data_IF_916149948972
#
_entry.id   IF_916149948972
#
_cell.length_a   1.000
_cell.length_b   1.000
_cell.length_c   1.000
_cell.angle_alpha   90.00
_cell.angle_beta   90.00
_cell.angle_gamma   90.00
#
_symmetry.space_group_name_H-M   'P 1'
#
loop_
_entity.id
_entity.type
_entity.pdbx_description
1 polymer ?
#
# COMPACT_ATOMS: atom_id res chain seq x y z
N UNK A 1 13.26 -11.63 9.43
CA UNK A 1 11.81 -10.54 10.27
C UNK A 1 11.40 -10.67 11.21
N UNK A 2 11.54 -10.06 12.31
CA UNK A 2 10.23 -10.31 13.13
C UNK A 2 9.41 -9.65 13.15
N UNK A 3 8.08 -9.78 12.36
CA UNK A 3 6.99 -9.44 12.10
C UNK A 3 6.35 -8.77 13.22
N UNK A 4 6.17 -9.42 14.45
CA UNK A 4 5.79 -9.07 15.52
C UNK A 4 6.69 -7.75 16.51
N UNK A 5 7.68 -7.05 15.22
CA UNK A 5 8.83 -5.85 16.20
C UNK A 5 7.88 -4.78 16.63
N UNK A 6 8.04 -4.44 17.40
CA UNK A 6 7.21 -2.91 17.67
C UNK A 6 7.27 -1.90 15.93
N UNK A 7 8.92 -1.83 16.00
CA UNK A 7 9.30 -1.20 14.82
C UNK A 7 8.41 -1.56 13.22
N UNK A 8 8.66 -2.88 12.69
CA UNK A 8 7.84 -3.44 11.98
C UNK A 8 6.50 -2.89 11.84
N UNK A 9 5.54 -3.23 13.18
CA UNK A 9 4.30 -3.14 13.31
C UNK A 9 4.15 -1.52 13.07
N UNK A 10 4.79 -0.56 13.74
CA UNK A 10 4.43 1.13 13.29
C UNK A 10 4.98 1.00 11.66
N UNK A 11 5.91 0.33 11.12
CA UNK A 11 6.05 0.36 9.91
C UNK A 11 5.16 0.29 9.07
N UNK A 12 4.63 -0.65 8.92
CA UNK A 12 3.52 -1.67 7.93
C UNK A 12 2.03 -0.86 8.49
N UNK A 13 1.64 -0.50 9.65
CA UNK A 13 0.45 0.27 10.06
C UNK A 13 0.94 1.61 9.61
N UNK A 14 2.07 2.77 9.15
CA UNK A 14 2.33 3.94 8.46
C UNK A 14 1.82 3.07 7.32
N UNK A 15 2.36 2.77 6.42
CA UNK A 15 2.24 2.33 5.19
C UNK A 15 0.63 2.05 4.57
N UNK A 16 -0.22 1.38 5.45
CA UNK A 16 -1.00 0.76 5.02
C UNK A 16 -2.39 2.03 5.29
N UNK A 17 -1.70 2.79 6.21
CA UNK A 17 -2.92 4.38 6.11
C UNK A 17 -2.42 5.05 5.11
N UNK A 18 -0.88 5.28 4.78
CA UNK A 18 -1.09 6.06 3.65
C UNK A 18 -1.41 5.23 1.98
N UNK A 19 -1.17 4.39 2.07
CA UNK A 19 -1.96 3.59 0.91
C UNK A 19 -3.32 3.34 0.83
N UNK A 20 -3.96 3.38 2.29
CA UNK A 20 -5.41 3.32 2.12
C UNK A 20 -5.62 4.85 1.97
N UNK A 21 -5.52 6.05 2.94
CA UNK A 21 -6.43 6.98 2.69
C UNK A 21 -5.53 7.74 1.95
N UNK A 22 -4.51 8.04 1.04
CA UNK A 22 -3.69 8.76 0.21
C UNK A 22 -3.84 8.17 -1.38
N UNK A 23 -3.18 7.14 -1.26
CA UNK A 23 -2.68 6.56 -2.77
C UNK A 23 -3.89 5.78 -3.51
N UNK A 24 -4.94 4.99 -2.39
CA UNK A 24 -5.87 4.35 -3.33
C UNK A 24 -6.64 5.31 -3.62
N UNK A 25 -7.70 6.28 -3.23
CA UNK A 25 -8.54 7.42 -3.73
C UNK A 25 -7.79 7.87 -4.44
N UNK A 26 -6.36 8.34 -4.60
CA UNK A 26 -5.35 8.89 -5.64
C UNK A 26 -5.67 8.68 -6.80
N UNK A 27 -5.36 7.28 -7.01
CA UNK A 27 -5.44 6.28 -8.11
C UNK A 27 -7.20 6.57 -8.67
N UNK A 28 -8.10 5.98 -7.81
CA UNK A 28 -9.34 6.38 -7.70
C UNK A 28 -10.18 7.59 -8.54
N UNK A 29 -9.52 8.42 -8.17
CA UNK A 29 -9.96 9.53 -8.52
C UNK A 29 -9.55 9.67 -10.62
N UNK A 30 -8.11 9.06 -10.55
CA UNK A 30 -8.04 9.64 -12.07
C UNK A 30 -8.63 8.34 -12.86
N UNK A 31 -9.61 7.73 -12.58
CA UNK A 31 -10.42 6.75 -13.10
C UNK A 31 -11.34 6.91 -13.44
N UNK A 32 -12.54 6.58 -14.00
CA UNK A 32 -14.32 7.05 -13.95
C UNK A 32 -14.92 5.85 -14.53
N UNK A 33 -14.63 4.42 -14.03
CA UNK A 33 -14.68 3.60 -14.08
C UNK A 33 -15.91 2.77 -13.04
N UNK A 34 -16.63 1.33 -13.74
CA UNK A 34 -17.44 0.71 -12.72
C UNK A 34 -16.59 0.23 -11.01
N UNK A 35 -16.90 0.48 -9.97
CA UNK A 35 -16.56 0.16 -8.77
C UNK A 35 -15.30 -1.24 -8.58
N UNK A 36 -16.29 -2.38 -9.46
CA UNK A 36 -15.84 -3.75 -9.62
C UNK A 36 -14.42 -3.17 -10.44
N UNK A 37 -14.25 -2.59 -11.52
CA UNK A 37 -13.05 -2.28 -12.60
C UNK A 37 -11.94 -1.57 -12.04
N UNK A 38 -12.32 -0.28 -10.96
CA UNK A 38 -11.34 0.19 -10.20
C UNK A 38 -11.06 -0.19 -9.13
N UNK A 39 -11.52 -1.17 -8.11
CA UNK A 39 -10.97 -1.88 -7.39
C UNK A 39 -9.92 -2.81 -7.91
N UNK A 40 -10.47 -3.90 -8.84
CA UNK A 40 -9.00 -4.61 -9.06
C UNK A 40 -8.42 -3.77 -10.00
N UNK A 41 -8.48 -2.46 -10.63
CA UNK A 41 -6.96 -1.56 -11.13
C UNK A 41 -6.05 -1.32 -9.68
N UNK A 42 -7.10 -0.47 -8.78
CA UNK A 42 -6.40 0.35 -7.46
C UNK A 42 -5.34 -1.23 -6.96
N UNK A 43 -6.09 -2.63 -6.45
CA UNK A 43 -5.30 -3.33 -6.41
C UNK A 43 -4.02 -4.24 -6.39
N UNK A 44 -4.07 -4.08 -8.05
CA UNK A 44 -3.25 -4.24 -9.05
C UNK A 44 -1.69 -3.62 -8.88
N UNK A 45 -2.44 -2.32 -8.60
CA UNK A 45 -1.44 -1.07 -8.44
C UNK A 45 -0.72 -1.32 -7.03
N UNK A 46 -1.49 -1.39 -5.97
CA UNK A 46 -1.40 -1.44 -4.81
C UNK A 46 -0.02 -2.43 -4.31
N UNK A 47 -0.93 -3.94 -5.01
CA UNK A 47 0.41 -4.81 -4.17
C UNK A 47 1.63 -5.06 -4.19
N UNK A 48 1.98 -4.58 -5.69
CA UNK A 48 3.30 -4.56 -6.15
C UNK A 48 4.16 -3.37 -5.43
N UNK A 49 3.62 -1.97 -5.56
CA UNK A 49 4.40 -0.76 -4.64
C UNK A 49 4.11 -1.23 -2.99
N UNK A 50 2.97 -1.84 -2.16
CA UNK A 50 3.55 -2.43 -1.51
C UNK A 50 5.04 -3.82 -1.05
N UNK A 51 4.71 -4.46 -1.91
CA UNK A 51 6.34 -5.45 -2.26
C UNK A 51 7.56 -4.50 -2.43
N UNK A 52 7.46 -3.40 -2.84
CA UNK A 52 8.59 -2.68 -3.48
C UNK A 52 9.10 -2.03 -2.40
N UNK A 53 7.94 -1.19 -1.34
CA UNK A 53 8.35 -0.57 -0.53
C UNK A 53 8.79 -1.31 0.80
N UNK A 54 8.14 -2.41 1.24
CA UNK A 54 8.65 -3.33 1.98
C UNK A 54 10.26 -3.88 1.70
N UNK A 55 10.43 -4.05 0.44
CA UNK A 55 11.95 -4.81 -0.02
C UNK A 55 13.10 -3.36 -0.02
N UNK A 56 12.79 -2.34 -0.27
CA UNK A 56 13.26 -1.08 0.04
C UNK A 56 13.63 -0.69 0.96
N UNK A 57 12.76 -0.66 2.16
CA UNK A 57 12.56 -0.04 3.31
C UNK A 57 13.06 -1.07 4.22
N UNK A 58 12.81 -2.30 4.09
CA UNK A 58 13.50 -3.56 4.67
C UNK A 58 15.38 -3.04 5.05
N UNK A 59 16.24 -2.29 3.96
CA UNK A 59 17.55 -1.69 4.02
C UNK A 59 17.58 -1.02 5.13
N UNK A 60 16.37 0.06 5.69
CA UNK A 60 16.78 1.12 6.91
C UNK A 60 15.87 0.54 7.97
N UNK A 61 15.42 -0.79 8.31
CA UNK A 61 14.59 -1.68 9.09
C UNK A 61 15.72 -2.36 9.76
#
# INVERSE_FOLDING_TARGET
MKLFSTKSIIFYGILGTITAFIIAPFIRSLMDFSVTTELLITTSIIIPMYAIATRLLKKYL
#
